data_IF_484976109955
#
_entry.id   IF_484976109955
#
_cell.length_a   1.000
_cell.length_b   1.000
_cell.length_c   1.000
_cell.angle_alpha   90.00
_cell.angle_beta   90.00
_cell.angle_gamma   90.00
#
_symmetry.space_group_name_H-M   'P 1'
#
loop_
_entity.id
_entity.type
_entity.pdbx_description
1 polymer ?
#
# COMPACT_ATOMS: atom_id res chain seq x y z
N UNK A 1 -19.21 -16.85 -0.03
CA UNK A 1 -18.43 -17.56 -1.29
C UNK A 1 -16.56 -17.53 -1.13
N UNK A 2 -15.80 -18.83 -1.41
CA UNK A 2 -14.33 -18.77 -1.44
C UNK A 2 -13.53 -17.67 -1.30
N UNK A 3 -12.73 -17.06 -0.67
CA UNK A 3 -11.76 -16.01 -1.15
C UNK A 3 -11.13 -16.03 -1.81
N UNK A 4 -11.07 -17.72 -2.69
CA UNK A 4 -9.74 -17.79 -3.76
C UNK A 4 -10.90 -17.48 -5.40
N UNK A 5 -12.36 -17.20 -5.13
CA UNK A 5 -13.24 -16.83 -5.95
C UNK A 5 -12.92 -15.07 -6.41
N UNK A 6 -12.73 -14.54 -4.92
CA UNK A 6 -12.31 -13.42 -5.19
C UNK A 6 -10.99 -12.77 -5.59
N UNK A 7 -9.89 -13.68 -5.82
CA UNK A 7 -8.74 -13.93 -5.73
C UNK A 7 -8.72 -14.08 -7.75
N UNK A 8 -9.86 -14.83 -7.55
CA UNK A 8 -9.49 -14.70 -9.39
C UNK A 8 -9.60 -13.44 -10.10
N UNK A 9 -10.41 -12.70 -10.30
CA UNK A 9 -10.69 -11.19 -10.97
C UNK A 9 -9.12 -10.79 -11.16
N UNK A 10 -8.91 -10.61 -10.10
CA UNK A 10 -7.35 -10.01 -9.51
C UNK A 10 -6.41 -10.61 -10.72
N UNK A 11 -6.11 -12.03 -10.42
CA UNK A 11 -5.12 -12.99 -11.41
C UNK A 11 -5.91 -12.30 -12.58
N UNK A 12 -6.46 -13.01 -12.94
CA UNK A 12 -6.63 -12.52 -14.19
C UNK A 12 -6.45 -11.38 -14.96
N UNK A 13 -6.89 -10.22 -14.23
CA UNK A 13 -6.20 -8.63 -14.79
C UNK A 13 -5.22 -8.98 -14.76
N UNK A 14 -3.85 -9.26 -13.83
CA UNK A 14 -2.72 -9.45 -13.95
C UNK A 14 -2.22 -10.20 -14.94
N UNK A 15 -2.70 -11.17 -15.28
CA UNK A 15 -2.43 -12.43 -16.18
C UNK A 15 -2.71 -11.97 -17.52
N UNK A 16 -3.95 -10.95 -17.75
CA UNK A 16 -4.21 -10.69 -19.04
C UNK A 16 -3.21 -9.36 -19.54
N UNK A 17 -3.31 -8.44 -17.99
CA UNK A 17 -2.11 -7.60 -18.45
C UNK A 17 -0.27 -8.50 -18.81
N UNK A 18 -0.20 -8.98 -18.50
CA UNK A 18 1.29 -9.87 -18.84
C UNK A 18 0.94 -10.27 -19.61
N UNK A 19 -0.07 -10.96 -20.99
CA UNK A 19 -0.31 -11.66 -21.38
C UNK A 19 -0.38 -10.80 -22.87
N UNK A 20 -1.10 -9.50 -23.21
CA UNK A 20 -1.53 -8.56 -23.48
C UNK A 20 -0.40 -7.50 -23.94
N UNK A 21 0.56 -7.52 -22.62
CA UNK A 21 1.53 -6.82 -22.84
C UNK A 21 2.64 -6.78 -23.51
N UNK A 22 2.21 -8.06 -24.32
CA UNK A 22 3.40 -8.62 -25.51
C UNK A 22 2.91 -7.28 -26.50
N UNK A 23 1.54 -7.17 -27.02
CA UNK A 23 0.85 -6.20 -28.22
C UNK A 23 0.90 -4.81 -27.64
N UNK A 24 0.96 -4.19 -26.69
CA UNK A 24 1.27 -2.79 -25.98
C UNK A 24 2.18 -2.43 -25.54
N UNK A 25 2.22 -1.12 -26.17
CA UNK A 25 3.29 -0.14 -26.17
C UNK A 25 3.49 0.32 -24.69
N UNK A 26 5.10 0.36 -24.34
CA UNK A 26 5.56 0.54 -23.30
C UNK A 26 4.97 1.76 -22.65
N UNK A 27 4.43 2.80 -23.43
CA UNK A 27 4.04 3.76 -23.19
C UNK A 27 2.65 3.96 -22.05
N UNK A 28 2.17 2.71 -21.83
CA UNK A 28 0.91 2.67 -20.76
C UNK A 28 1.45 2.63 -19.76
N UNK A 29 2.80 1.87 -19.50
CA UNK A 29 3.59 1.79 -17.90
C UNK A 29 3.39 3.21 -17.23
N UNK A 30 3.47 4.23 -18.22
CA UNK A 30 3.29 5.88 -17.85
C UNK A 30 2.12 6.32 -16.80
N UNK A 31 0.82 5.21 -17.06
CA UNK A 31 -0.26 5.66 -16.27
C UNK A 31 -0.25 4.62 -15.41
N UNK A 32 0.24 4.23 -14.59
CA UNK A 32 0.56 3.57 -13.30
C UNK A 32 0.60 4.89 -12.31
N UNK A 33 1.79 5.72 -12.24
CA UNK A 33 1.68 7.17 -11.71
C UNK A 33 0.42 7.41 -11.48
N UNK A 34 -0.34 8.14 -12.63
CA UNK A 34 -1.77 8.51 -12.17
C UNK A 34 -2.96 8.10 -11.82
N UNK A 35 -2.78 6.66 -12.02
CA UNK A 35 -3.97 5.50 -11.67
C UNK A 35 -3.50 5.25 -9.91
N UNK A 36 -2.62 5.82 -9.78
CA UNK A 36 -1.89 5.40 -8.20
C UNK A 36 -2.70 7.19 -7.51
N UNK A 37 -2.03 7.86 -8.38
CA UNK A 37 -2.79 9.20 -7.80
C UNK A 37 -4.46 9.54 -7.46
N UNK A 38 -4.78 9.12 -8.46
CA UNK A 38 -6.41 8.78 -8.94
C UNK A 38 -6.62 8.04 -7.89
N UNK A 39 -5.91 6.67 -7.58
CA UNK A 39 -6.60 5.72 -6.38
C UNK A 39 -6.83 6.76 -5.09
N UNK A 40 -5.26 7.07 -4.60
CA UNK A 40 -5.77 7.95 -3.32
C UNK A 40 -6.58 8.82 -3.08
N UNK A 41 -6.75 9.46 -3.96
CA UNK A 41 -7.82 10.29 -4.51
C UNK A 41 -9.57 9.78 -4.00
N UNK A 42 -9.21 8.85 -4.69
CA UNK A 42 -11.12 7.76 -4.35
C UNK A 42 -10.71 7.43 -2.92
N UNK A 43 -9.87 6.94 -2.25
CA UNK A 43 -9.61 6.34 -0.87
C UNK A 43 -10.01 7.77 0.09
N UNK A 44 -9.18 9.21 -0.61
CA UNK A 44 -9.06 9.74 0.66
C UNK A 44 -10.55 10.48 0.09
N UNK A 45 -12.07 10.10 -0.77
CA UNK A 45 -13.09 10.48 -0.96
C UNK A 45 -14.04 9.41 0.09
N UNK A 46 -13.10 8.16 0.13
CA UNK A 46 -14.16 6.98 0.84
C UNK A 46 -13.94 7.41 2.45
N UNK A 47 -12.59 7.90 2.65
CA UNK A 47 -12.55 8.13 4.04
C UNK A 47 -13.24 9.07 4.89
N UNK A 48 -13.62 10.57 3.77
CA UNK A 48 -14.03 11.42 4.01
C UNK A 48 -15.66 11.12 4.33
N UNK A 49 -16.30 10.07 4.04
CA UNK A 49 -17.53 9.16 4.24
C UNK A 49 -17.91 9.05 5.66
N UNK A 50 -16.63 8.37 6.07
CA UNK A 50 -16.66 7.65 7.16
C UNK A 50 -16.21 8.39 8.70
N UNK A 51 -15.34 9.79 8.43
CA UNK A 51 -15.18 10.92 9.14
C UNK A 51 -15.94 11.38 8.87
N UNK A 52 -17.03 12.20 8.60
CA UNK A 52 -18.21 13.20 8.27
C UNK A 52 -19.26 12.74 8.89
N UNK A 53 -19.58 11.38 8.43
CA UNK A 53 -20.92 10.87 9.58
C UNK A 53 -20.58 10.16 10.96
N UNK A 54 -19.38 10.01 11.26
CA UNK A 54 -19.09 9.36 12.57
C UNK A 54 -18.21 10.66 13.09
N UNK A 55 -18.69 11.18 14.42
CA UNK A 55 -18.12 12.50 15.06
C UNK A 55 -16.78 11.10 15.80
N UNK A 56 -16.78 10.02 16.23
CA UNK A 56 -15.85 9.76 17.30
C UNK A 56 -15.22 8.68 16.57
N UNK A 57 -15.43 8.25 15.09
CA UNK A 57 -14.83 7.59 14.42
C UNK A 57 -13.38 8.29 14.14
N UNK A 58 -12.85 9.31 13.88
CA UNK A 58 -11.82 9.97 13.48
C UNK A 58 -10.77 9.29 14.29
N UNK A 59 -10.60 9.87 15.53
CA UNK A 59 -9.89 9.58 16.51
C UNK A 59 -9.57 8.42 17.08
N UNK A 60 -10.75 7.81 17.24
CA UNK A 60 -10.35 6.52 17.01
C UNK A 60 -9.43 5.62 16.01
N UNK A 61 -9.67 5.61 14.45
CA UNK A 61 -8.91 5.27 13.47
C UNK A 61 -7.68 6.25 13.38
N UNK A 62 -7.84 7.00 13.75
CA UNK A 62 -6.46 7.97 14.57
C UNK A 62 -5.60 7.50 15.15
N UNK A 63 -5.76 6.84 16.33
CA UNK A 63 -5.43 6.13 17.71
C UNK A 63 -4.58 4.57 16.93
N UNK A 64 -5.25 4.24 16.27
CA UNK A 64 -5.14 2.69 15.66
C UNK A 64 -3.69 2.96 14.46
N UNK A 65 -4.43 4.18 13.26
CA UNK A 65 -3.15 4.05 12.47
C UNK A 65 -1.78 4.66 13.26
N UNK A 66 -1.58 5.54 14.33
CA UNK A 66 -1.00 5.63 15.22
C UNK A 66 0.37 4.53 15.68
N UNK A 67 -0.57 3.70 16.75
CA UNK A 67 0.20 2.12 17.03
C UNK A 67 0.46 1.21 15.84
N UNK A 68 -0.23 1.45 15.12
CA UNK A 68 0.15 0.50 13.83
C UNK A 68 1.68 1.32 13.14
N UNK A 69 1.40 2.22 12.67
CA UNK A 69 1.81 2.94 11.74
C UNK A 69 3.89 3.10 12.81
N UNK A 70 3.79 3.26 14.52
CA UNK A 70 4.93 2.91 15.09
C UNK A 70 5.36 2.10 15.50
N UNK A 71 4.74 0.94 15.85
CA UNK A 71 5.57 -0.49 15.46
C UNK A 71 5.81 -0.86 14.22
N UNK A 72 4.93 -0.84 13.08
CA UNK A 72 5.50 -0.96 12.04
C UNK A 72 6.72 -0.47 11.52
N UNK A 73 6.72 0.83 11.70
CA UNK A 73 8.00 1.37 11.05
C UNK A 73 9.03 1.23 12.10
N UNK A 74 9.30 0.77 13.58
CA UNK A 74 10.16 0.78 14.49
C UNK A 74 10.47 -0.60 13.87
N UNK A 75 9.71 -1.47 14.15
CA UNK A 75 10.64 -3.30 13.76
C UNK A 75 11.35 -3.36 12.29
N UNK A 76 10.27 -2.94 11.34
CA UNK A 76 11.02 -2.70 9.78
C UNK A 76 12.30 -1.84 10.31
N UNK A 77 12.42 -1.02 10.78
CA UNK A 77 13.95 0.14 10.86
C UNK A 77 14.58 -1.01 11.97
N UNK A 78 14.67 -1.98 12.90
CA UNK A 78 15.46 -2.47 13.48
C UNK A 78 15.75 -3.93 12.73
N UNK A 79 14.64 -4.53 11.91
CA UNK A 79 14.90 -5.48 10.70
C UNK A 79 16.13 -5.01 10.09
N UNK A 80 16.18 -4.18 9.39
CA UNK A 80 16.82 -3.79 8.17
C UNK A 80 18.16 -3.23 9.09
N UNK A 81 17.93 -3.05 10.45
CA UNK A 81 19.33 -2.25 10.68
C UNK A 81 20.46 -3.58 11.10
N UNK A 82 19.82 -4.78 11.48
CA UNK A 82 20.24 -6.33 12.30
C UNK A 82 21.00 -6.74 10.30
N UNK A 83 19.71 -6.56 9.54
CA UNK A 83 20.48 -6.97 8.52
C UNK A 83 21.50 -5.76 7.65
N UNK A 84 21.44 -5.04 7.73
CA UNK A 84 22.78 -3.40 7.41
C UNK A 84 24.16 -4.67 8.23
N UNK A 85 23.83 -4.65 9.33
CA UNK A 85 24.84 -5.07 10.49
C UNK A 85 25.56 -6.23 10.30
N UNK A 86 24.42 -7.32 10.01
CA UNK A 86 24.93 -8.89 9.65
C UNK A 86 25.92 -9.16 8.23
N UNK A 87 25.47 -7.81 7.28
CA UNK A 87 26.28 -7.72 5.92
C UNK A 87 27.11 -6.93 5.50
N UNK A 88 27.60 -6.25 6.72
CA UNK A 88 28.84 -5.34 6.83
C UNK A 88 30.18 -5.31 5.78
N UNK A 89 30.10 -6.13 4.71
CA UNK A 89 31.77 -6.10 4.39
C UNK A 89 31.11 -5.68 2.94
N UNK A 90 29.80 -5.45 2.50
CA UNK A 90 29.87 -5.18 0.59
C UNK A 90 29.76 -3.74 0.90
N UNK A 91 29.60 -2.80 1.54
CA UNK A 91 29.04 -1.65 1.00
C UNK A 91 29.71 -0.23 1.73
N UNK A 92 30.84 -0.81 1.56
CA UNK A 92 31.93 0.56 2.80
C UNK A 92 31.83 1.91 1.08
N UNK A 93 31.48 1.64 0.13
CA UNK A 93 31.35 2.82 -0.62
C UNK A 93 29.86 3.92 -0.77
N UNK A 94 29.13 3.82 0.31
CA UNK A 94 28.26 4.74 -0.08
C UNK A 94 28.24 5.78 1.42
N UNK A 95 29.09 5.31 2.19
CA UNK A 95 29.48 6.39 3.47
C UNK A 95 30.28 7.32 3.55
N UNK A 96 30.34 8.40 2.53
CA UNK A 96 30.85 9.65 2.47
C UNK A 96 29.76 10.59 1.41
N UNK A 97 28.69 10.62 2.55
CA UNK A 97 28.11 11.53 2.19
C UNK A 97 27.25 12.65 3.40
N UNK A 98 27.52 13.86 3.16
CA UNK A 98 27.47 15.34 4.03
C UNK A 98 26.11 14.96 4.58
N UNK A 99 25.81 14.57 6.07
CA UNK A 99 24.78 14.71 6.95
C UNK A 99 23.81 16.15 6.54
N UNK A 100 22.92 15.99 5.51
CA UNK A 100 22.16 17.24 4.31
C UNK A 100 20.87 17.16 5.32
N UNK A 101 19.99 17.24 5.53
CA UNK A 101 18.98 17.74 6.03
C UNK A 101 18.00 17.33 4.87
N UNK A 102 18.87 18.20 4.06
CA UNK A 102 18.16 18.09 2.63
C UNK A 102 17.94 16.77 1.81
N UNK A 103 18.71 15.96 2.17
CA UNK A 103 18.36 14.63 1.70
C UNK A 103 17.13 13.67 2.41
N UNK A 104 17.52 13.87 3.87
CA UNK A 104 15.91 13.74 4.36
C UNK A 104 14.56 14.36 4.12
N UNK A 105 14.60 15.87 4.00
CA UNK A 105 13.39 16.66 3.14
C UNK A 105 13.02 16.06 2.03
N UNK A 106 13.80 15.66 1.12
CA UNK A 106 14.06 15.01 -0.09
C UNK A 106 12.80 13.41 -0.04
N UNK A 107 13.11 12.69 0.68
CA UNK A 107 12.63 11.49 0.80
C UNK A 107 11.45 11.91 1.73
N UNK A 108 11.38 12.84 2.35
CA UNK A 108 9.60 12.57 2.33
C UNK A 108 8.45 13.22 1.52
N UNK A 109 9.23 13.81 1.01
CA UNK A 109 8.28 14.45 -0.33
C UNK A 109 6.88 14.03 -0.67
N UNK A 110 7.38 12.58 -1.00
CA UNK A 110 6.60 11.43 -1.59
C UNK A 110 5.66 11.27 -0.44
N UNK A 111 5.75 10.62 0.85
CA UNK A 111 4.88 10.34 1.71
C UNK A 111 3.83 11.69 1.64
N UNK A 112 4.15 12.80 1.99
CA UNK A 112 3.57 14.24 1.98
C UNK A 112 2.92 14.81 0.82
N UNK A 113 2.96 14.24 -0.11
CA UNK A 113 2.32 14.51 -1.47
C UNK A 113 1.31 13.32 -1.28
N UNK A 114 1.71 12.25 -0.75
CA UNK A 114 0.19 11.22 -0.71
C UNK A 114 -0.75 11.54 -0.26
N UNK A 115 -0.33 12.32 0.65
CA UNK A 115 -1.02 12.72 2.28
C UNK A 115 -1.85 13.59 1.59
N UNK A 116 -1.49 14.49 1.04
CA UNK A 116 -1.76 15.76 0.44
C UNK A 116 -3.19 15.53 -0.11
N UNK A 117 -2.89 14.28 -1.58
CA UNK A 117 -3.64 13.91 -1.99
C UNK A 117 -4.71 12.77 -1.73
N UNK A 118 -4.48 12.53 -0.78
CA UNK A 118 -5.64 11.69 0.23
C UNK A 118 -6.92 12.82 1.07
N UNK A 119 -5.84 13.72 1.30
CA UNK A 119 -6.48 15.10 2.38
C UNK A 119 -7.37 15.59 1.28
N UNK A 120 -6.79 15.74 -0.12
CA UNK A 120 -7.85 16.86 -1.42
C UNK A 120 -9.65 15.42 -1.31
N UNK A 121 -8.84 13.82 -1.49
CA UNK A 121 -9.93 13.12 -1.72
C UNK A 121 -11.14 13.71 -0.54
N UNK A 122 -10.92 13.44 0.65
CA UNK A 122 -11.90 14.51 1.97
C UNK A 122 -12.67 15.27 1.46
N UNK A 123 -11.80 16.55 0.93
CA UNK A 123 -12.22 17.50 0.72
C UNK A 123 -13.27 17.91 -0.68
N UNK A 124 -13.25 16.65 -1.49
CA UNK A 124 -13.76 16.80 -2.83
C UNK A 124 -14.85 16.25 -2.28
N UNK A 125 -15.03 14.90 -1.42
CA UNK A 125 -16.43 14.30 -0.61
C UNK A 125 -17.02 15.55 0.16
N UNK A 126 -16.10 16.26 0.89
CA UNK A 126 -17.02 17.42 1.54
C UNK A 126 -17.70 18.39 0.96
N UNK A 127 -17.50 18.36 -0.45
CA UNK A 127 -18.41 19.19 -1.51
C UNK A 127 -18.94 18.70 -2.01
N UNK A 128 -18.88 17.38 -2.62
CA UNK A 128 -19.66 16.47 -3.13
C UNK A 128 -21.11 16.17 -2.66
N UNK A 129 -21.02 16.14 -1.13
CA UNK A 129 -22.05 15.88 -0.03
C UNK A 129 -23.07 16.94 -0.16
N UNK A 130 -22.55 18.03 -0.27
CA UNK A 130 -23.20 19.32 -0.26
C UNK A 130 -23.75 19.93 -1.64
N UNK A 131 -23.46 19.03 -2.72
CA UNK A 131 -23.95 19.15 -3.86
C UNK A 131 -24.93 17.77 -4.19
N UNK A 132 -25.39 17.48 -3.38
CA UNK A 132 -25.90 15.83 -3.30
C UNK A 132 -25.80 14.68 -4.67
N UNK A 133 -24.41 15.03 -4.93
CA UNK A 133 -23.91 14.01 -5.97
C UNK A 133 -23.07 12.95 -5.41
N UNK A 134 -23.03 11.68 -5.74
CA UNK A 134 -22.42 10.45 -5.39
C UNK A 134 -21.47 9.80 -5.81
N UNK A 135 -20.46 9.36 -5.69
CA UNK A 135 -19.64 8.21 -6.54
C UNK A 135 -19.90 7.38 -6.51
N UNK A 136 -19.95 6.50 -7.44
CA UNK A 136 -20.19 4.69 -7.58
C UNK A 136 -18.60 4.14 -6.96
N UNK A 137 -18.97 3.32 -6.07
CA UNK A 137 -17.73 2.16 -5.97
C UNK A 137 -17.38 1.30 -6.88
N UNK A 138 -18.37 1.13 -8.40
CA UNK A 138 -17.77 0.53 -9.33
C UNK A 138 -16.42 1.20 -10.41
N UNK A 139 -16.78 2.67 -9.67
CA UNK A 139 -15.53 3.66 -9.80
C UNK A 139 -13.69 2.82 -10.21
N UNK A 140 -13.82 2.77 -8.56
CA UNK A 140 -12.74 2.35 -7.63
C UNK A 140 -12.19 1.12 -8.20
N UNK A 141 -12.79 0.10 -8.37
CA UNK A 141 -13.20 -1.45 -8.58
C UNK A 141 -12.14 -1.30 -10.22
N UNK A 142 -13.29 -0.74 -10.72
CA UNK A 142 -13.10 -0.50 -12.56
C UNK A 142 -11.26 0.25 -12.48
N UNK A 143 -11.34 1.17 -11.48
CA UNK A 143 -9.77 1.75 -11.56
C UNK A 143 -8.51 0.97 -11.30
N UNK A 144 -9.22 0.39 -10.21
CA UNK A 144 -8.09 -1.13 -9.40
C UNK A 144 -7.47 -2.00 -10.61
N UNK A 145 -8.64 -2.88 -11.40
CA UNK A 145 -8.23 -3.40 -12.40
C UNK A 145 -7.89 -3.11 -13.01
N UNK A 146 -7.71 -1.85 -13.52
CA UNK A 146 -7.21 -1.31 -14.88
C UNK A 146 -5.77 -0.95 -14.44
N UNK A 147 -5.29 -1.10 -12.65
CA UNK A 147 -3.78 -0.75 -12.38
C UNK A 147 -3.13 -1.61 -12.25
N UNK A 148 -4.40 -2.60 -11.65
CA UNK A 148 -3.13 -4.31 -11.58
C UNK A 148 -2.81 -4.81 -13.25
N UNK A 149 -4.28 -4.27 -14.30
CA UNK A 149 -3.62 -4.93 -15.64
C UNK A 149 -2.51 -4.57 -16.00
N UNK A 150 -2.66 -2.64 -15.89
CA UNK A 150 -1.01 -2.45 -16.48
C UNK A 150 0.77 -2.43 -15.20
N UNK A 151 0.04 -2.46 -14.24
CA UNK A 151 1.25 -3.21 -13.46
C UNK A 151 1.63 -4.79 -14.14
N UNK A 152 0.65 -5.54 -14.72
CA UNK A 152 0.76 -7.06 -15.28
C UNK A 152 1.53 -6.33 -16.61
N UNK A 153 1.40 -5.57 -17.51
CA UNK A 153 2.05 -4.84 -18.62
C UNK A 153 3.61 -4.52 -18.19
N UNK A 154 3.80 -3.71 -17.25
CA UNK A 154 5.05 -3.49 -16.45
C UNK A 154 5.95 -4.75 -16.41
N UNK A 155 5.34 -6.02 -15.48
CA UNK A 155 6.51 -6.85 -15.03
C UNK A 155 6.64 -7.70 -16.68
N UNK A 156 5.34 -7.84 -17.37
CA UNK A 156 6.71 -7.94 -19.01
C UNK A 156 7.30 -7.59 -19.53
N UNK A 157 7.58 -6.51 -19.08
CA UNK A 157 8.56 -5.33 -19.88
C UNK A 157 9.79 -5.72 -18.89
N UNK A 158 9.77 -6.14 -17.89
CA UNK A 158 10.91 -5.52 -16.63
C UNK A 158 11.96 -7.32 -16.90
N UNK A 159 13.22 -6.99 -17.20
CA UNK A 159 14.42 -7.74 -17.90
C UNK A 159 14.51 -8.65 -16.67
N UNK A 160 14.18 -9.86 -16.49
CA UNK A 160 14.31 -11.00 -15.49
C UNK A 160 16.50 -11.42 -15.31
N UNK A 161 16.78 -10.82 -16.25
CA UNK A 161 18.00 -10.88 -16.56
C UNK A 161 19.04 -10.70 -15.26
N UNK A 162 18.09 -9.65 -14.56
CA UNK A 162 18.72 -9.34 -12.65
C UNK A 162 18.50 -10.97 -12.01
N UNK A 163 19.90 -11.61 -12.21
CA UNK A 163 20.09 -12.64 -11.50
C UNK A 163 19.86 -12.51 -9.86
N UNK A 164 18.64 -13.41 -9.75
CA UNK A 164 17.72 -13.38 -8.39
C UNK A 164 19.00 -14.25 -7.68
N UNK A 165 19.92 -13.11 -6.88
CA UNK A 165 20.93 -13.83 -6.24
C UNK A 165 19.91 -14.06 -5.08
N UNK A 166 19.65 -14.88 -4.15
CA UNK A 166 19.22 -14.83 -3.12
C UNK A 166 18.98 -14.23 -2.24
N UNK A 167 20.28 -13.46 -2.41
CA UNK A 167 20.33 -12.28 -0.62
C UNK A 167 19.65 -11.19 -1.50
N UNK A 168 19.22 -11.02 -2.77
CA UNK A 168 18.39 -9.34 -2.93
C UNK A 168 16.77 -9.78 -2.47
N UNK A 169 16.51 -10.86 -2.68
CA UNK A 169 15.09 -11.50 -2.05
C UNK A 169 15.26 -11.58 -0.91
N UNK A 170 16.34 -11.79 0.22
CA UNK A 170 16.03 -12.07 1.19
C UNK A 170 15.84 -10.74 2.25
N UNK A 171 16.21 -9.24 1.93
CA UNK A 171 15.72 -8.21 2.58
C UNK A 171 14.54 -7.96 2.29
N UNK A 172 13.54 -8.00 1.37
CA UNK A 172 12.03 -7.64 1.30
C UNK A 172 11.40 -8.78 2.21
N UNK A 173 12.20 -10.27 2.52
CA UNK A 173 11.84 -11.21 3.05
C UNK A 173 11.51 -11.06 4.84
N UNK A 174 12.36 -10.68 5.20
CA UNK A 174 13.04 -9.71 6.27
C UNK A 174 12.54 -8.90 6.67
N UNK A 175 12.00 -7.48 5.71
CA UNK A 175 10.66 -6.40 6.19
C UNK A 175 9.37 -7.45 6.11
N UNK A 176 9.06 -8.35 5.52
CA UNK A 176 7.58 -9.03 5.55
C UNK A 176 7.65 -9.58 6.65
N UNK A 177 8.75 -10.59 7.26
CA UNK A 177 8.74 -11.19 8.88
C UNK A 177 8.28 -10.05 9.92
N UNK A 178 9.34 -8.99 9.45
CA UNK A 178 9.21 -7.92 11.08
C UNK A 178 7.67 -7.25 10.82
N UNK A 179 6.97 -7.00 9.51
CA UNK A 179 5.87 -6.49 9.53
C UNK A 179 4.68 -7.32 10.06
N UNK A 180 5.21 -8.75 9.89
CA UNK A 180 3.99 -10.11 10.35
C UNK A 180 4.16 -9.87 12.47
N UNK A 181 5.05 -9.78 12.31
CA UNK A 181 5.55 -9.38 13.57
C UNK A 181 4.82 -8.11 14.58
N UNK A 182 5.41 -7.36 13.63
CA UNK A 182 4.73 -5.62 13.98
C UNK A 182 2.72 -5.93 13.91
N UNK A 183 2.17 -6.62 13.52
CA UNK A 183 0.77 -6.59 13.41
C UNK A 183 0.25 -7.66 15.04
N UNK A 184 1.40 -8.89 14.98
CA UNK A 184 0.99 -9.85 16.33
C UNK A 184 1.32 -8.74 17.75
N UNK A 185 2.05 -8.04 17.59
CA UNK A 185 2.11 -7.34 18.64
C UNK A 185 0.98 -5.80 19.07
N UNK A 186 0.70 -5.77 17.68
CA UNK A 186 -0.64 -4.46 17.72
C UNK A 186 -1.91 -5.38 18.26
N UNK A 187 -2.05 -6.81 17.68
CA UNK A 187 -3.08 -7.62 18.14
C UNK A 187 -2.87 -7.54 19.68
N UNK A 188 -2.00 -7.78 20.47
CA UNK A 188 -2.00 -7.60 21.66
C UNK A 188 -2.05 -6.51 22.76
N UNK A 189 -1.46 -5.61 21.97
CA UNK A 189 -1.55 -3.95 22.72
C UNK A 189 -3.10 -3.52 22.57
N UNK A 190 -3.35 -3.82 21.55
CA UNK A 190 -5.47 -3.32 21.06
C UNK A 190 -5.89 -4.64 21.52
N UNK A 191 -5.95 -5.60 21.99
CA UNK A 191 -6.55 -6.66 22.14
C UNK A 191 -7.66 -6.45 20.93
N UNK A 192 -7.04 -6.84 19.69
CA UNK A 192 -8.07 -6.86 18.66
C UNK A 192 -7.27 -8.01 17.99
N UNK A 193 -8.41 -8.85 16.92
CA UNK A 193 -8.70 -9.99 16.17
C UNK A 193 -7.21 -10.31 15.66
N UNK A 194 -6.34 -11.28 15.80
CA UNK A 194 -5.38 -11.70 15.31
C UNK A 194 -5.34 -11.85 13.86
N UNK A 195 -5.87 -12.08 13.05
CA UNK A 195 -5.86 -12.28 11.58
C UNK A 195 -6.01 -10.69 10.91
N UNK A 196 -6.98 -9.66 11.69
CA UNK A 196 -7.27 -8.11 11.57
C UNK A 196 -6.05 -7.69 11.14
N UNK A 197 -5.35 -7.75 12.51
CA UNK A 197 -4.22 -7.41 12.83
C UNK A 197 -2.72 -6.85 11.80
N UNK A 198 -2.40 -8.41 11.68
CA UNK A 198 -1.76 -8.80 10.64
C UNK A 198 -2.23 -8.37 9.09
N UNK A 199 -3.32 -8.55 8.84
CA UNK A 199 -3.99 -8.43 7.38
C UNK A 199 -3.56 -6.75 7.69
N UNK A 200 -3.81 -5.65 8.49
CA UNK A 200 -2.97 -4.31 8.99
C UNK A 200 -2.07 -4.24 8.72
N UNK A 201 -1.07 -4.55 9.38
CA UNK A 201 0.39 -4.50 9.51
C UNK A 201 1.01 -5.09 8.39
N UNK A 202 0.74 -5.60 7.32
CA UNK A 202 0.91 -6.64 6.43
C UNK A 202 1.35 -5.45 4.96
N UNK A 203 0.43 -4.23 5.39
CA UNK A 203 0.33 -3.89 3.87
C UNK A 203 -0.01 -4.03 2.41
N UNK A 204 -0.60 -5.29 2.23
CA UNK A 204 -0.79 -5.65 1.61
C UNK A 204 -2.50 -5.63 0.87
N UNK A 205 -3.14 -5.11 1.82
CA UNK A 205 -4.64 -5.14 1.47
C UNK A 205 -4.85 -3.41 1.02
N UNK A 206 -3.44 -2.42 0.88
CA UNK A 206 -3.49 -0.90 0.60
C UNK A 206 -4.51 -0.50 -0.95
N UNK A 207 -3.93 -1.46 -1.98
CA UNK A 207 -4.74 -1.25 -3.17
C UNK A 207 -5.00 -2.60 -3.62
N UNK A 208 -5.09 -3.42 -2.68
CA UNK A 208 -5.86 -5.26 -3.15
C UNK A 208 -7.52 -5.46 -3.03
N UNK A 209 -7.99 -5.73 -3.55
CA UNK A 209 -9.49 -6.18 -3.31
C UNK A 209 -9.26 -6.79 -1.65
N UNK A 210 -8.83 -7.61 -1.31
CA UNK A 210 -8.24 -8.07 -0.39
C UNK A 210 -8.61 -7.09 0.88
N UNK A 211 -8.93 -5.79 0.94
CA UNK A 211 -9.09 -5.10 2.23
C UNK A 211 -10.37 -5.04 1.58
N UNK A 212 -11.26 -5.18 0.69
CA UNK A 212 -12.48 -5.48 0.91
C UNK A 212 -12.90 -6.91 1.32
N UNK A 213 -12.28 -7.76 1.20
CA UNK A 213 -12.76 -8.77 1.48
C UNK A 213 -12.42 -9.10 3.04
N UNK A 214 -11.42 -8.89 3.54
CA UNK A 214 -10.99 -8.19 4.97
C UNK A 214 -12.59 -7.75 5.54
N UNK A 215 -12.48 -6.69 5.25
CA UNK A 215 -14.07 -5.61 5.74
C UNK A 215 -14.92 -6.52 5.64
N UNK A 216 -15.18 -7.66 4.41
CA UNK A 216 -16.32 -8.47 4.58
C UNK A 216 -16.89 -9.98 5.67
N UNK A 217 -15.25 -10.58 5.90
CA UNK A 217 -15.41 -11.22 6.64
C UNK A 217 -15.62 -10.32 8.33
N UNK A 218 -14.68 -9.61 8.71
CA UNK A 218 -15.06 -9.15 9.69
C UNK A 218 -15.95 -8.04 10.18
N UNK A 219 -17.07 -8.19 9.49
CA UNK A 219 -18.21 -7.50 9.55
C UNK A 219 -19.22 -8.16 9.89
N UNK A 220 -20.10 -8.05 11.26
CA UNK A 220 -21.05 -8.89 11.78
C UNK A 220 -22.25 -8.84 11.18
#
# INVERSE_FOLDING_TARGET
>A
MSILLSLLPILLALISGIVLGKFLPKSIIRLINPLVWLLLLFIGYQFGEVFLDEKNAISQTLYYALIFSGINSLLCFIAVYIWRWQHHKSQRQLAKGSHSFSLLLSSLKEPVIALGIVALGIVVFALTKQLNWSIDGLIIDSLLYTLIFVVGVDVRHLDFRISLSGKTLLLPLFVVIASLLAGLICSLILNENLPLSLAISSGFGWFTLSGVLVASEVSP
#
